data_IF_385923398417
#
_entry.id   IF_385923398417
#
_cell.length_a   1.000
_cell.length_b   1.000
_cell.length_c   1.000
_cell.angle_alpha   90.00
_cell.angle_beta   90.00
_cell.angle_gamma   90.00
#
_symmetry.space_group_name_H-M   'P 1'
#
loop_
_entity.id
_entity.type
_entity.pdbx_description
1 polymer ?
#
# COMPACT_ATOMS: atom_id res chain seq x y z
N UNK A 1 -8.06 -6.28 -11.33
CA UNK A 1 -7.04 -5.54 -10.56
C UNK A 1 -6.35 -5.94 -11.66
N UNK A 2 -5.50 -5.16 -12.66
CA UNK A 2 -4.55 -5.24 -13.73
C UNK A 2 -3.37 -5.52 -12.84
N UNK A 3 -2.17 -6.22 -13.65
CA UNK A 3 -1.30 -6.64 -12.89
C UNK A 3 0.03 -5.35 -12.41
N UNK A 4 -0.21 -4.16 -13.61
CA UNK A 4 0.55 -3.17 -13.07
C UNK A 4 0.04 -2.31 -11.52
N UNK A 5 -1.16 -2.38 -11.26
CA UNK A 5 -1.90 -2.25 -10.09
C UNK A 5 -1.36 -2.82 -8.77
N UNK A 6 -1.31 -4.20 -8.84
CA UNK A 6 -0.91 -5.02 -8.14
C UNK A 6 0.59 -4.61 -7.89
N UNK A 7 1.15 -4.24 -8.53
CA UNK A 7 2.82 -4.13 -8.73
C UNK A 7 2.78 -2.54 -7.64
N UNK A 8 2.14 -1.75 -8.02
CA UNK A 8 2.14 -0.40 -7.75
C UNK A 8 1.84 -0.57 -5.59
N UNK A 9 0.84 -1.36 -5.37
CA UNK A 9 0.12 -1.71 -4.35
C UNK A 9 1.38 -2.26 -3.85
N UNK A 10 2.19 -3.51 -4.10
CA UNK A 10 3.08 -4.09 -3.58
C UNK A 10 4.31 -3.00 -3.35
N UNK A 11 4.83 -2.22 -4.04
CA UNK A 11 5.49 -1.38 -3.71
C UNK A 11 5.13 -0.46 -3.00
N UNK A 12 4.19 0.53 -3.04
CA UNK A 12 3.71 0.85 -1.95
C UNK A 12 3.69 0.16 -0.24
N UNK A 13 3.07 -0.79 -0.05
CA UNK A 13 2.85 -1.68 0.99
C UNK A 13 4.17 -2.08 1.63
N UNK A 14 5.28 -1.60 0.80
CA UNK A 14 6.91 -2.75 0.84
C UNK A 14 7.87 -1.75 1.31
N UNK A 15 7.22 -0.46 0.87
CA UNK A 15 7.86 0.93 1.70
C UNK A 15 7.36 1.03 2.91
N UNK A 16 6.01 1.11 2.71
CA UNK A 16 5.78 1.35 4.45
C UNK A 16 5.82 0.53 5.40
N UNK A 17 5.50 -0.81 5.03
CA UNK A 17 5.94 -2.12 5.98
C UNK A 17 7.70 -1.44 6.31
N UNK A 18 8.27 -0.98 5.51
CA UNK A 18 10.40 -1.04 5.68
C UNK A 18 9.95 0.30 6.59
N UNK A 19 9.24 1.08 6.73
CA UNK A 19 9.27 2.06 7.19
C UNK A 19 9.16 1.48 8.86
N UNK A 20 7.89 1.13 9.25
CA UNK A 20 7.23 0.48 10.69
C UNK A 20 8.47 -0.57 11.16
N UNK A 21 9.45 -1.29 10.08
CA UNK A 21 10.69 -2.13 10.30
C UNK A 21 11.84 -1.34 11.10
N UNK A 22 11.85 0.00 10.50
CA UNK A 22 13.01 1.19 10.77
C UNK A 22 12.92 1.46 12.37
N UNK A 23 11.94 1.59 13.18
CA UNK A 23 11.73 1.82 14.58
C UNK A 23 11.71 0.18 15.32
N UNK A 24 11.66 -0.62 14.73
CA UNK A 24 11.47 -2.36 15.18
C UNK A 24 12.84 -2.61 16.15
N UNK A 25 12.13 -2.80 17.37
CA UNK A 25 13.06 -3.29 19.00
C UNK A 25 12.83 -4.62 18.96
N UNK A 26 12.73 -5.60 18.10
CA UNK A 26 12.62 -7.35 18.10
C UNK A 26 11.97 -7.70 18.84
N UNK A 27 10.61 -7.34 18.98
CA UNK A 27 9.69 -8.04 19.68
C UNK A 27 8.83 -8.53 19.10
N UNK A 28 8.28 -10.03 18.97
CA UNK A 28 7.29 -10.46 17.90
C UNK A 28 5.84 -9.95 18.33
N UNK A 29 4.68 -9.15 17.51
CA UNK A 29 3.89 -8.76 17.93
C UNK A 29 4.00 -6.98 18.01
N UNK A 30 3.55 -6.44 17.11
CA UNK A 30 2.70 -6.09 15.68
C UNK A 30 2.72 -6.18 14.64
N UNK A 31 3.27 -6.85 13.88
CA UNK A 31 4.23 -6.96 12.08
C UNK A 31 2.44 -7.13 11.59
N UNK A 32 2.11 -7.74 11.60
CA UNK A 32 0.38 -8.39 10.86
C UNK A 32 -0.57 -7.14 11.09
N UNK A 33 -0.40 -6.09 12.07
CA UNK A 33 -1.29 -5.17 11.81
C UNK A 33 -0.39 -3.94 11.63
N UNK A 34 0.69 -4.03 11.30
CA UNK A 34 1.34 -3.18 10.52
C UNK A 34 0.99 -3.09 9.09
N UNK A 35 1.89 -4.45 8.70
CA UNK A 35 1.48 -4.86 7.53
C UNK A 35 -0.64 -4.16 6.97
N UNK A 36 -1.33 -4.38 7.66
CA UNK A 36 -2.53 -4.73 7.39
C UNK A 36 -2.76 -2.82 7.32
N UNK A 37 -2.44 -2.52 7.83
CA UNK A 37 -2.63 -0.74 7.81
C UNK A 37 -1.81 -0.55 6.62
N UNK A 38 -0.68 -0.95 6.26
CA UNK A 38 0.18 -0.04 5.18
C UNK A 38 -0.74 -0.71 3.96
N UNK A 39 -1.49 -2.06 3.92
CA UNK A 39 -2.08 -2.02 2.44
C UNK A 39 -3.56 -1.38 2.72
N UNK A 40 -4.25 -0.73 3.68
CA UNK A 40 -5.24 0.29 3.70
C UNK A 40 -4.74 1.25 3.58
N UNK A 41 -3.56 2.04 4.10
CA UNK A 41 -3.46 3.09 3.49
C UNK A 41 -2.79 3.25 1.44
N UNK A 42 -2.42 2.09 1.19
CA UNK A 42 -2.21 2.05 -0.03
C UNK A 42 -2.92 2.06 -1.30
N UNK A 43 -4.39 1.21 -0.40
CA UNK A 43 -5.74 1.16 -1.24
C UNK A 43 -6.16 2.35 -1.40
N UNK A 44 -6.22 3.37 -0.22
CA UNK A 44 -6.76 4.96 -0.22
C UNK A 44 -5.54 5.47 -1.04
N UNK A 45 -4.62 5.47 -1.15
CA UNK A 45 -3.68 6.59 -2.03
C UNK A 45 -4.04 6.06 -3.54
N UNK A 46 -4.15 4.64 -3.93
CA UNK A 46 -4.88 4.10 -5.54
C UNK A 46 -6.16 4.45 -5.69
N UNK A 47 -6.96 4.75 -4.43
CA UNK A 47 -8.52 5.30 -4.69
C UNK A 47 -8.02 6.61 -4.78
N UNK A 48 -7.20 7.67 -4.43
CA UNK A 48 -7.38 9.38 -4.75
C UNK A 48 -6.27 9.50 -6.12
N UNK A 49 -5.62 8.33 -6.49
CA UNK A 49 -5.04 8.71 -7.94
C UNK A 49 -6.47 7.98 -8.82
N UNK A 50 -6.83 7.03 -8.82
CA UNK A 50 -7.86 6.73 -9.83
C UNK A 50 -9.01 7.91 -9.70
N UNK A 51 -9.42 9.06 -8.37
CA UNK A 51 -9.90 10.02 -8.49
C UNK A 51 -9.66 10.89 -9.37
N UNK A 52 -8.30 11.23 -9.04
CA UNK A 52 -7.52 12.49 -9.64
C UNK A 52 -7.53 12.28 -10.66
N UNK A 53 -6.94 11.08 -11.32
CA UNK A 53 -6.75 10.89 -12.63
C UNK A 53 -7.55 9.51 -13.43
N UNK A 54 -9.32 10.05 -13.08
CA UNK A 54 -9.93 9.10 -14.06
C UNK A 54 -9.30 8.30 -15.45
N UNK A 55 -8.84 7.17 -15.70
CA UNK A 55 -8.54 6.48 -16.44
C UNK A 55 -9.38 6.46 -17.74
N UNK A 56 -9.17 7.45 -18.69
CA UNK A 56 -9.31 7.46 -20.24
C UNK A 56 -9.95 5.89 -20.13
N UNK A 57 -10.32 4.60 -19.37
CA UNK A 57 -11.45 3.75 -19.92
C UNK A 57 -12.54 4.53 -20.76
N UNK A 58 -12.12 4.74 -22.11
CA UNK A 58 -12.94 5.14 -22.70
C UNK A 58 -13.33 4.05 -23.64
N UNK A 59 -14.61 4.06 -23.93
CA UNK A 59 -15.17 3.24 -24.62
C UNK A 59 -15.55 1.47 -24.82
#
# INVERSE_FOLDING_TARGET
>A
MDEGRKRVLLIAASILAARKLVNWDGRPSPLECAIADAIALAERIMARIDSRWPTLANK
#
